data_IF_893959624053
#
_entry.id   IF_893959624053
#
_cell.length_a   1.000
_cell.length_b   1.000
_cell.length_c   1.000
_cell.angle_alpha   90.00
_cell.angle_beta   90.00
_cell.angle_gamma   90.00
#
_symmetry.space_group_name_H-M   'P 1'
#
loop_
_entity.id
_entity.type
_entity.pdbx_description
1 polymer ?
#
# COMPACT_ATOMS: atom_id res chain seq x y z
N UNK A 1 -71.67 -20.94 -22.51
CA UNK A 1 -70.32 -19.98 -22.26
C UNK A 1 -69.47 -19.42 -21.47
N UNK A 2 -68.38 -20.66 -21.02
CA UNK A 2 -67.70 -20.55 -19.60
C UNK A 2 -66.23 -20.17 -20.08
N UNK A 3 -66.45 -18.64 -19.43
CA UNK A 3 -65.02 -17.64 -19.44
C UNK A 3 -63.99 -18.45 -18.35
N UNK A 4 -62.89 -18.69 -19.07
CA UNK A 4 -61.47 -18.89 -18.27
C UNK A 4 -60.82 -18.16 -17.86
N UNK A 5 -60.55 -17.30 -16.50
CA UNK A 5 -59.70 -16.49 -16.07
C UNK A 5 -58.36 -17.20 -16.01
N UNK A 6 -57.37 -16.36 -16.85
CA UNK A 6 -55.81 -16.78 -16.72
C UNK A 6 -55.83 -16.14 -15.39
N UNK A 7 -54.98 -16.71 -14.73
CA UNK A 7 -54.11 -16.17 -13.72
C UNK A 7 -53.07 -15.74 -14.19
N UNK A 8 -52.20 -14.50 -14.28
CA UNK A 8 -50.74 -14.63 -14.35
C UNK A 8 -50.22 -13.98 -13.12
N UNK A 9 -49.77 -15.21 -12.29
CA UNK A 9 -48.75 -14.82 -11.65
C UNK A 9 -47.26 -14.17 -11.39
N UNK A 10 -47.01 -13.16 -11.22
CA UNK A 10 -46.14 -12.42 -11.74
C UNK A 10 -45.39 -12.50 -10.23
N UNK A 11 -44.47 -13.23 -10.20
CA UNK A 11 -43.47 -13.28 -9.18
C UNK A 11 -42.38 -11.90 -9.44
N UNK A 12 -42.43 -10.75 -8.29
CA UNK A 12 -41.16 -9.69 -8.30
C UNK A 12 -40.13 -10.37 -7.90
N UNK A 13 -38.72 -10.79 -9.24
CA UNK A 13 -37.79 -11.21 -8.52
C UNK A 13 -36.93 -9.96 -8.03
N UNK A 14 -37.09 -9.85 -6.73
CA UNK A 14 -36.24 -8.49 -6.09
C UNK A 14 -34.64 -9.12 -6.64
N UNK A 15 -34.29 -8.57 -7.05
CA UNK A 15 -32.77 -8.37 -7.15
C UNK A 15 -32.35 -6.96 -5.95
N UNK A 16 -32.17 -6.74 -5.20
CA UNK A 16 -31.43 -5.99 -4.58
C UNK A 16 -30.21 -5.88 -4.66
N UNK A 17 -29.38 -5.44 -5.87
CA UNK A 17 -28.40 -5.11 -6.27
C UNK A 17 -27.67 -3.81 -5.57
N UNK A 18 -28.24 -3.55 -4.20
CA UNK A 18 -27.62 -2.48 -3.91
C UNK A 18 -26.36 -2.59 -3.75
N UNK A 19 -24.99 -1.56 -3.69
CA UNK A 19 -24.13 -1.68 -3.27
C UNK A 19 -24.41 -2.51 -1.44
N UNK A 20 -23.31 -3.39 -1.23
CA UNK A 20 -23.22 -4.01 0.18
C UNK A 20 -22.35 -2.47 0.71
N UNK A 21 -23.47 -1.44 1.53
CA UNK A 21 -22.71 -0.45 2.37
C UNK A 21 -21.69 -1.51 3.15
N UNK A 22 -20.28 -1.34 3.02
CA UNK A 22 -19.06 -1.25 3.60
C UNK A 22 -19.53 -1.04 5.23
N UNK A 23 -19.48 -2.99 5.62
CA UNK A 23 -19.92 -2.46 7.57
C UNK A 23 -18.54 -1.12 8.00
N UNK A 24 -19.97 -0.92 9.16
CA UNK A 24 -18.68 -0.12 9.81
C UNK A 24 -17.17 -0.67 10.63
N UNK A 25 -16.17 0.01 10.35
CA UNK A 25 -14.84 -0.58 10.41
C UNK A 25 -14.44 -0.30 11.67
N UNK A 26 -14.04 -1.17 12.73
CA UNK A 26 -13.36 -1.19 14.04
C UNK A 26 -11.59 -1.08 13.91
N UNK A 27 -11.14 0.03 13.61
CA UNK A 27 -9.63 -0.32 13.33
C UNK A 27 -8.56 -0.80 14.38
N UNK A 28 -9.53 -1.20 15.86
CA UNK A 28 -8.61 -1.93 16.76
C UNK A 28 -9.05 -3.16 16.91
N UNK A 29 -9.94 -3.65 15.70
CA UNK A 29 -10.42 -5.53 15.73
C UNK A 29 -9.47 -6.00 14.55
N UNK A 30 -9.22 -4.98 13.67
CA UNK A 30 -8.65 -5.11 12.30
C UNK A 30 -7.05 -4.95 12.45
N UNK A 31 -6.47 -5.77 11.74
CA UNK A 31 -5.24 -6.15 11.29
C UNK A 31 -4.56 -6.29 10.05
N UNK A 32 -3.47 -5.24 9.82
CA UNK A 32 -2.67 -5.27 8.93
C UNK A 32 -1.29 -6.54 9.19
N UNK A 33 -0.56 -7.23 8.38
CA UNK A 33 0.63 -7.66 8.36
C UNK A 33 1.17 -8.04 7.02
N UNK A 34 2.44 -8.54 7.31
CA UNK A 34 3.24 -8.45 5.90
C UNK A 34 3.59 -9.85 5.67
N UNK A 35 3.94 -10.37 4.23
CA UNK A 35 4.03 -12.16 4.22
C UNK A 35 5.39 -12.51 4.78
N UNK A 36 6.29 -12.03 5.34
CA UNK A 36 7.49 -12.12 5.35
C UNK A 36 8.28 -11.06 6.75
N UNK A 37 8.89 -11.30 7.59
CA UNK A 37 9.83 -10.98 8.34
C UNK A 37 9.75 -9.22 8.23
N UNK A 38 10.58 -8.67 7.25
CA UNK A 38 11.22 -7.68 7.14
C UNK A 38 10.91 -7.71 5.23
N UNK A 39 10.75 -6.54 5.13
CA UNK A 39 10.18 -6.25 3.33
C UNK A 39 10.78 -4.79 2.94
N UNK A 40 11.82 -4.67 2.00
CA UNK A 40 12.33 -3.96 1.65
C UNK A 40 12.17 -4.06 -0.20
N UNK A 41 11.28 -2.35 -0.08
CA UNK A 41 10.43 -2.27 -1.67
C UNK A 41 11.63 -0.83 -1.96
N UNK A 42 11.76 -1.16 -3.31
CA UNK A 42 12.21 0.63 -4.52
C UNK A 42 10.67 0.57 -4.78
N UNK A 43 10.55 2.10 -4.94
CA UNK A 43 9.73 2.60 -5.16
C UNK A 43 9.76 3.64 -6.34
N UNK A 44 9.26 4.17 -7.36
CA UNK A 44 8.96 5.33 -8.16
C UNK A 44 7.56 5.94 -8.67
N UNK A 45 7.74 7.00 -9.22
CA UNK A 45 6.48 7.72 -9.51
C UNK A 45 5.90 7.01 -10.84
N UNK A 46 6.51 6.33 -11.30
CA UNK A 46 5.71 5.65 -12.97
C UNK A 46 5.22 3.98 -12.31
N UNK A 47 5.51 3.81 -11.12
CA UNK A 47 5.34 2.47 -10.75
C UNK A 47 6.29 1.05 -11.36
N UNK A 48 6.97 1.88 -12.24
CA UNK A 48 7.73 0.42 -13.08
C UNK A 48 9.55 -0.45 -12.30
N UNK A 49 9.35 0.25 -10.95
CA UNK A 49 10.53 -0.39 -10.22
C UNK A 49 10.02 -1.52 -9.76
N UNK A 50 10.14 -2.14 -8.37
CA UNK A 50 10.11 -3.44 -7.70
C UNK A 50 8.44 -4.08 -7.60
N UNK A 51 8.10 -5.09 -7.98
CA UNK A 51 6.91 -5.90 -7.51
C UNK A 51 7.04 -6.17 -6.22
N UNK A 52 6.32 -6.53 -5.39
CA UNK A 52 5.64 -6.33 -4.44
C UNK A 52 6.11 -8.44 -4.16
N UNK A 53 6.07 -8.94 -5.38
CA UNK A 53 6.05 -10.82 -5.40
C UNK A 53 7.09 -10.98 -5.59
N UNK A 54 8.40 -10.33 -5.09
CA UNK A 54 9.59 -11.16 -5.63
C UNK A 54 10.87 -10.54 -4.13
N UNK A 55 10.03 -9.82 -3.16
CA UNK A 55 10.53 -9.10 -2.40
C UNK A 55 11.32 -9.30 -0.77
N UNK A 56 10.98 -10.71 -0.74
CA UNK A 56 11.16 -11.97 -0.02
C UNK A 56 11.96 -13.13 -0.05
N UNK A 57 12.24 -12.99 -1.92
CA UNK A 57 12.99 -14.34 -2.46
C UNK A 57 11.81 -15.62 -2.65
N UNK A 58 10.71 -15.30 -2.71
CA UNK A 58 9.88 -16.22 -2.78
C UNK A 58 8.11 -15.79 -3.53
N UNK A 59 7.81 -16.25 -4.30
CA UNK A 59 6.83 -15.63 -5.02
C UNK A 59 5.74 -15.39 -4.39
N UNK A 60 4.86 -14.18 -4.23
CA UNK A 60 3.73 -14.48 -3.42
C UNK A 60 3.70 -13.27 -2.27
N UNK A 61 4.74 -12.72 -2.14
CA UNK A 61 4.94 -11.45 -1.14
C UNK A 61 3.87 -10.40 -1.61
N UNK A 62 3.11 -10.05 0.20
CA UNK A 62 1.88 -9.14 0.01
C UNK A 62 1.91 -8.75 1.00
N UNK A 63 0.95 -7.27 1.48
CA UNK A 63 0.30 -6.67 2.77
C UNK A 63 -1.11 -7.74 2.59
N UNK A 64 -1.24 -8.17 3.45
CA UNK A 64 -2.49 -9.00 4.11
C UNK A 64 -3.16 -7.95 5.20
N UNK A 65 -4.75 -7.33 4.60
CA UNK A 65 -5.46 -6.70 5.68
C UNK A 65 -6.61 -7.45 6.05
N UNK A 66 -6.86 -7.71 7.56
CA UNK A 66 -8.19 -8.38 7.66
C UNK A 66 -9.07 -7.22 8.44
N UNK A 67 -10.70 -7.25 8.44
CA UNK A 67 -11.15 -5.69 8.19
C UNK A 67 -12.36 -6.52 9.23
N UNK A 68 -12.69 -5.87 10.63
CA UNK A 68 -13.82 -6.40 11.41
C UNK A 68 -14.38 -5.06 11.54
N UNK A 69 -15.79 -5.37 11.92
CA UNK A 69 -16.00 -4.65 13.45
C UNK A 69 -15.99 -4.57 14.55
N UNK A 70 -16.63 -3.81 15.44
CA UNK A 70 -16.67 -3.61 16.87
C UNK A 70 -17.04 -4.93 17.91
N UNK A 71 -17.94 -6.13 16.95
CA UNK A 71 -17.99 -6.83 17.58
C UNK A 71 -17.19 -8.58 16.88
N UNK A 72 -16.29 -7.91 16.30
CA UNK A 72 -15.32 -8.76 15.75
C UNK A 72 -15.27 -9.49 14.33
N UNK A 73 -16.85 -9.48 13.91
CA UNK A 73 -16.87 -9.72 12.61
C UNK A 73 -16.77 -9.15 11.43
N UNK A 74 -15.95 -10.04 10.35
CA UNK A 74 -15.49 -9.64 9.31
C UNK A 74 -16.55 -8.19 8.58
N UNK A 75 -15.87 -7.47 7.85
CA UNK A 75 -16.41 -6.78 7.32
C UNK A 75 -16.29 -7.09 6.02
N UNK A 76 -17.20 -7.53 4.77
CA UNK A 76 -17.00 -8.09 3.66
C UNK A 76 -17.38 -6.59 2.46
N UNK A 77 -16.93 -6.78 1.33
CA UNK A 77 -17.49 -5.76 0.42
C UNK A 77 -16.90 -4.25 -0.03
N UNK A 78 -16.02 -3.88 1.28
CA UNK A 78 -14.84 -2.87 1.04
C UNK A 78 -14.40 -2.74 -0.50
N UNK A 79 -14.28 -1.53 -0.88
CA UNK A 79 -13.84 -1.37 -2.54
C UNK A 79 -11.94 -1.11 -2.76
N UNK A 80 -11.75 -1.84 -3.47
CA UNK A 80 -10.50 -1.98 -4.48
C UNK A 80 -9.54 -0.72 -3.91
N UNK A 81 -9.97 0.48 -3.93
CA UNK A 81 -9.82 1.96 -3.80
C UNK A 81 -10.34 2.45 -2.42
N UNK A 82 -9.72 1.88 -1.18
CA UNK A 82 -10.37 2.13 0.18
C UNK A 82 -8.87 2.07 1.12
N UNK A 83 -8.40 1.80 0.65
CA UNK A 83 -6.90 1.96 1.11
C UNK A 83 -5.51 2.92 1.01
N UNK A 84 -5.51 3.48 2.00
CA UNK A 84 -4.16 4.34 2.01
C UNK A 84 -3.13 3.71 2.87
N UNK A 85 -1.31 4.39 2.60
CA UNK A 85 -0.77 4.49 3.23
C UNK A 85 -0.25 5.67 3.73
N UNK A 86 0.89 5.23 5.24
CA UNK A 86 1.65 6.42 5.08
C UNK A 86 2.62 6.25 6.22
N UNK A 87 3.97 6.38 6.18
CA UNK A 87 5.06 6.20 6.99
C UNK A 87 4.48 6.63 8.43
N UNK A 88 4.84 5.32 9.09
CA UNK A 88 4.81 5.47 10.84
C UNK A 88 5.44 6.61 11.23
N UNK A 89 6.45 6.96 10.99
CA UNK A 89 7.78 8.23 11.46
C UNK A 89 7.31 9.45 10.80
N UNK A 90 7.22 10.45 11.54
CA UNK A 90 6.80 11.51 10.57
C UNK A 90 7.61 12.57 10.06
N UNK A 91 8.83 11.76 10.08
CA UNK A 91 9.89 12.82 9.90
C UNK A 91 10.49 11.82 8.19
N UNK A 92 9.92 10.81 8.48
CA UNK A 92 9.79 10.40 6.89
C UNK A 92 8.57 10.62 5.98
N UNK A 93 8.79 11.13 4.61
CA UNK A 93 7.89 11.83 3.65
C UNK A 93 7.62 10.81 2.84
N UNK A 94 6.71 10.48 1.80
CA UNK A 94 5.93 9.47 1.23
C UNK A 94 5.16 10.14 0.29
N UNK A 95 5.40 10.31 -1.11
CA UNK A 95 4.95 10.95 -2.08
C UNK A 95 4.08 9.56 -2.81
N UNK A 96 2.76 9.60 -3.30
CA UNK A 96 1.78 8.52 -3.46
C UNK A 96 0.98 9.15 -4.78
N UNK A 97 1.39 8.70 -6.60
CA UNK A 97 0.78 8.62 -6.83
C UNK A 97 -0.56 8.61 -7.45
N UNK A 98 -0.71 7.66 -6.76
CA UNK A 98 -2.59 7.19 -6.07
C UNK A 98 -2.56 7.32 -4.72
N UNK A 99 -3.69 8.19 -4.49
CA UNK A 99 -4.46 7.96 -3.06
C UNK A 99 -5.45 7.99 -3.68
N UNK A 100 -5.92 7.00 -2.91
CA UNK A 100 -6.15 5.56 -2.04
C UNK A 100 -5.34 4.42 -3.13
N UNK A 101 -4.25 3.65 -2.49
CA UNK A 101 -3.65 2.62 -3.04
C UNK A 101 -4.84 1.50 -3.86
N UNK A 102 -4.43 0.51 -4.78
CA UNK A 102 -5.49 -0.75 -4.91
C UNK A 102 -5.07 -1.30 -4.33
N UNK A 103 -6.15 -1.97 -3.87
CA UNK A 103 -5.94 -3.62 -3.27
C UNK A 103 -6.37 -4.69 -4.45
N UNK A 104 -6.03 -6.17 -4.30
CA UNK A 104 -5.95 -7.06 -5.44
C UNK A 104 -7.67 -7.21 -5.45
N UNK A 105 -8.13 -6.92 -4.67
CA UNK A 105 -9.87 -6.85 -5.09
C UNK A 105 -10.43 -6.66 -3.90
N UNK A 106 -11.80 -6.65 -3.79
CA UNK A 106 -12.85 -6.14 -2.90
C UNK A 106 -12.82 -7.18 -1.93
N UNK A 107 -12.56 -6.70 -0.35
CA UNK A 107 -12.47 -7.40 0.65
C UNK A 107 -13.56 -8.57 0.39
N UNK A 108 -12.92 -9.48 1.05
CA UNK A 108 -13.91 -11.06 1.16
C UNK A 108 -14.94 -11.41 1.74
N UNK A 109 -15.58 -12.60 1.91
CA UNK A 109 -16.25 -12.78 3.25
C UNK A 109 -15.75 -12.93 3.90
N UNK A 110 -14.56 -13.34 4.11
CA UNK A 110 -13.60 -13.18 5.67
C UNK A 110 -13.19 -11.74 6.30
N UNK A 111 -13.63 -10.79 5.58
CA UNK A 111 -12.81 -9.50 5.93
C UNK A 111 -11.51 -9.36 5.37
N UNK A 112 -11.37 -10.15 4.46
CA UNK A 112 -10.09 -9.96 3.86
C UNK A 112 -9.39 -9.53 2.53
N UNK A 113 -8.45 -8.45 2.40
CA UNK A 113 -8.12 -7.64 1.14
C UNK A 113 -6.52 -7.87 1.34
N UNK A 114 -5.99 -8.07 0.11
CA UNK A 114 -4.76 -8.15 -0.04
C UNK A 114 -3.97 -7.06 -0.95
N UNK A 115 -2.55 -6.58 -0.67
CA UNK A 115 -2.80 -5.39 -1.50
C UNK A 115 -0.78 -6.36 -2.21
N UNK A 116 -1.17 -6.72 -3.71
CA UNK A 116 0.19 -7.14 -4.62
C UNK A 116 0.41 -6.24 -5.61
N UNK A 117 1.31 -5.73 -5.89
CA UNK A 117 1.83 -5.50 -7.43
C UNK A 117 3.21 -3.96 -7.01
N UNK A 118 3.28 -3.07 -7.81
CA UNK A 118 4.00 -2.47 -7.85
C UNK A 118 3.13 -1.04 -6.45
N UNK A 119 4.16 -0.12 -5.87
CA UNK A 119 3.33 1.39 -5.54
C UNK A 119 4.17 2.67 -6.12
N UNK A 120 3.34 3.16 -6.67
CA UNK A 120 3.96 4.27 -7.44
C UNK A 120 3.55 5.40 -6.35
N UNK A 121 5.13 6.15 -6.44
CA UNK A 121 5.16 6.78 -5.47
C UNK A 121 6.81 6.95 -4.85
N UNK A 122 7.24 7.90 -4.37
CA UNK A 122 8.28 8.85 -3.89
C UNK A 122 8.76 8.88 -2.29
N UNK A 123 9.79 9.16 -1.83
CA UNK A 123 10.33 9.07 -1.09
C UNK A 123 10.97 8.16 -0.30
N UNK A 124 11.10 8.51 0.92
CA UNK A 124 11.73 7.09 1.52
C UNK A 124 11.25 6.77 2.85
N UNK A 125 11.33 5.54 3.54
CA UNK A 125 11.13 4.99 5.18
C UNK A 125 11.84 4.02 5.11
N UNK A 126 12.95 4.60 6.23
CA UNK A 126 13.90 3.40 6.83
C UNK A 126 14.03 2.58 7.99
N UNK A 127 13.34 3.25 8.94
CA UNK A 127 13.11 2.77 10.50
C UNK A 127 11.54 2.94 10.18
N UNK A 128 11.21 2.03 11.52
CA UNK A 128 9.25 2.51 11.89
C UNK A 128 8.42 1.54 11.09
N UNK A 129 8.31 1.88 9.66
CA UNK A 129 7.74 1.09 8.68
C UNK A 129 6.40 1.94 8.05
N UNK A 130 5.24 1.12 7.94
CA UNK A 130 4.43 2.07 6.92
C UNK A 130 3.14 1.49 7.99
N UNK A 131 2.24 2.25 8.27
CA UNK A 131 0.54 2.05 8.18
C UNK A 131 -0.01 2.04 7.15
N UNK A 132 -1.64 1.25 7.46
CA UNK A 132 -2.49 1.11 6.27
C UNK A 132 -3.91 2.00 7.24
N UNK A 133 -4.54 2.88 6.37
CA UNK A 133 -5.85 3.16 6.70
C UNK A 133 -7.09 2.94 5.60
N UNK A 134 -7.99 2.39 6.09
CA UNK A 134 -9.24 1.89 5.09
C UNK A 134 -10.17 2.82 5.99
N UNK A 135 -11.27 3.23 4.58
CA UNK A 135 -12.21 3.82 5.36
C UNK A 135 -11.83 5.22 5.69
N UNK A 136 -10.27 6.13 5.57
CA UNK A 136 -10.19 6.52 6.27
C UNK A 136 -10.05 6.16 7.95
N UNK A 137 -9.84 5.22 8.46
CA UNK A 137 -9.55 4.82 9.75
C UNK A 137 -7.89 3.77 9.57
N UNK A 138 -7.07 4.60 10.60
CA UNK A 138 -5.96 3.74 10.56
C UNK A 138 -6.08 2.55 11.83
N UNK A 139 -5.61 1.48 11.10
CA UNK A 139 -5.23 0.11 11.43
C UNK A 139 -4.80 0.39 13.00
N UNK A 140 -4.94 -0.17 13.91
CA UNK A 140 -4.38 0.67 15.43
C UNK A 140 -3.83 -0.94 16.12
N UNK A 141 -2.20 -0.89 16.51
CA UNK A 141 -1.96 -1.97 17.27
C UNK A 141 -3.03 -2.11 18.86
N UNK A 142 -2.56 -3.95 18.20
CA UNK A 142 -3.63 -4.40 19.83
C UNK A 142 -2.62 -4.77 20.91
N UNK A 143 -3.06 -5.10 22.36
CA UNK A 143 -4.35 -4.23 22.53
C UNK A 143 -4.92 -3.02 22.97
N UNK A 144 -3.78 -1.75 23.01
CA UNK A 144 -4.30 -0.74 23.70
C UNK A 144 -5.25 0.13 22.33
N UNK A 145 -4.89 -0.27 21.43
CA UNK A 145 -5.24 0.75 20.12
C UNK A 145 -5.53 2.45 20.65
N UNK A 146 -4.04 2.35 20.85
CA UNK A 146 -3.67 4.01 20.94
C UNK A 146 -2.61 4.49 20.10
N UNK A 147 -2.06 3.65 18.94
CA UNK A 147 -0.97 3.97 18.07
C UNK A 147 -1.25 2.64 16.47
N UNK A 148 -0.65 3.10 15.61
CA UNK A 148 -1.04 2.80 13.85
C UNK A 148 -0.56 1.40 14.49
N UNK A 149 -0.71 0.13 13.69
CA UNK A 149 0.05 -1.22 13.20
C UNK A 149 1.28 -0.54 12.31
N UNK A 150 2.18 -0.39 12.66
CA UNK A 150 3.16 -0.04 11.47
C UNK A 150 3.94 -1.59 11.01
N UNK A 151 4.44 -1.54 9.87
CA UNK A 151 3.96 -2.98 8.94
C UNK A 151 5.80 -2.53 8.60
N UNK A 152 6.59 -3.33 9.18
CA UNK A 152 8.03 -3.71 8.82
C UNK A 152 8.28 -3.57 7.71
N UNK A 153 8.08 -2.52 7.03
CA UNK A 153 8.06 -2.39 5.28
C UNK A 153 9.53 -1.07 5.09
N UNK A 154 10.65 -1.69 4.69
CA UNK A 154 11.67 -0.06 4.01
C UNK A 154 11.34 0.23 2.74
N UNK A 155 10.99 1.61 2.54
CA UNK A 155 10.99 2.16 1.25
C UNK A 155 11.95 2.79 0.75
N UNK A 156 12.45 2.75 -0.31
CA UNK A 156 13.55 3.65 -1.26
C UNK A 156 12.87 4.18 -2.10
N UNK A 157 13.23 5.20 -2.61
CA UNK A 157 13.06 5.41 -4.02
C UNK A 157 13.60 6.53 -4.30
N UNK A 158 14.58 6.42 -5.89
CA UNK A 158 15.26 8.38 -6.83
C UNK A 158 14.29 9.06 -6.36
N UNK A 159 13.38 9.07 -6.38
CA UNK A 159 12.16 11.06 -5.69
C UNK A 159 12.72 10.64 -4.19
N UNK A 160 14.08 11.27 -3.92
CA UNK A 160 14.39 11.66 -2.57
C UNK A 160 13.44 12.63 -1.65
N UNK A 161 13.41 13.96 -2.55
CA UNK A 161 12.27 15.06 -2.29
C UNK A 161 10.58 14.47 -1.62
N UNK A 162 10.52 13.36 -2.19
CA UNK A 162 8.61 13.26 -1.99
C UNK A 162 7.79 14.03 -3.10
N UNK A 163 8.81 14.58 -3.94
CA UNK A 163 7.55 16.10 -4.83
C UNK A 163 6.78 14.97 -5.76
N UNK A 164 7.32 13.63 -5.94
CA UNK A 164 6.82 13.04 -6.99
C UNK A 164 7.17 12.79 -8.43
N UNK A 165 8.14 13.28 -8.66
CA UNK A 165 8.93 13.92 -10.08
C UNK A 165 10.23 13.53 -9.34
N UNK A 166 11.12 12.52 -10.11
CA UNK A 166 12.40 12.49 -9.74
C UNK A 166 13.51 13.10 -10.83
N UNK A 167 13.82 13.99 -10.76
CA UNK A 167 14.29 15.53 -11.07
C UNK A 167 16.20 15.79 -10.26
N UNK A 168 16.53 17.12 -11.12
CA UNK A 168 17.43 17.65 -10.47
C UNK A 168 17.50 17.72 -9.11
N UNK A 169 16.74 18.02 -8.08
CA UNK A 169 16.60 18.38 -6.78
C UNK A 169 16.75 17.03 -6.00
N UNK A 170 16.29 15.71 -6.48
CA UNK A 170 16.77 14.24 -5.49
C UNK A 170 18.15 14.27 -6.08
N UNK A 171 18.41 14.14 -7.36
CA UNK A 171 20.17 14.28 -7.33
C UNK A 171 21.06 14.74 -6.74
N UNK A 172 20.53 16.23 -6.31
CA UNK A 172 21.04 16.96 -5.12
C UNK A 172 21.33 16.25 -3.94
N UNK A 173 19.78 15.75 -3.10
CA UNK A 173 20.17 15.06 -1.98
C UNK A 173 21.05 13.66 -1.97
N UNK A 174 20.73 12.97 -3.26
CA UNK A 174 21.59 11.53 -3.37
C UNK A 174 23.39 11.81 -3.47
N UNK A 175 23.46 13.06 -4.04
CA UNK A 175 24.81 13.46 -4.00
C UNK A 175 25.88 14.16 -2.65
N UNK A 176 24.47 14.08 -1.80
CA UNK A 176 25.13 14.33 -0.90
C UNK A 176 25.68 13.08 0.13
N UNK A 177 25.45 11.81 -0.25
CA UNK A 177 25.58 10.28 0.42
C UNK A 177 26.30 9.75 -0.84
N UNK A 178 26.45 10.70 -2.03
CA UNK A 178 27.57 9.75 -2.72
C UNK A 178 29.04 10.02 -2.73
N UNK A 179 29.50 8.37 -2.30
CA UNK A 179 30.69 7.94 -2.22
C UNK A 179 31.06 7.40 -0.73
N UNK A 180 29.74 7.39 -0.25
CA UNK A 180 29.96 7.16 1.11
C UNK A 180 29.48 5.32 1.03
N UNK A 181 30.65 4.71 2.13
CA UNK A 181 30.90 3.29 2.44
C UNK A 181 31.00 3.55 3.95
N UNK A 182 30.30 3.12 5.10
CA UNK A 182 28.94 2.55 4.61
C UNK A 182 28.17 3.61 4.27
N UNK A 183 26.59 3.63 3.91
CA UNK A 183 26.21 4.52 3.15
C UNK A 183 25.85 5.34 4.59
N UNK A 184 25.74 6.80 4.25
CA UNK A 184 25.50 8.37 5.27
C UNK A 184 24.00 8.03 5.34
N UNK A 185 23.29 7.92 4.46
CA UNK A 185 22.01 8.09 4.19
C UNK A 185 21.50 6.77 3.43
N UNK A 186 20.85 5.73 3.99
CA UNK A 186 20.32 4.48 3.78
C UNK A 186 19.36 4.95 2.40
N UNK A 187 18.85 5.70 2.33
CA UNK A 187 17.79 6.33 1.38
C UNK A 187 18.55 6.18 0.33
N UNK A 188 19.83 6.03 0.02
CA UNK A 188 20.67 7.30 -0.95
C UNK A 188 20.99 5.27 -1.64
N UNK A 189 20.87 4.47 -1.02
CA UNK A 189 21.34 3.04 -1.33
C UNK A 189 20.35 2.07 -2.16
N UNK A 190 20.28 2.09 -2.79
CA UNK A 190 19.07 1.75 -4.02
C UNK A 190 19.26 0.15 -4.22
N UNK A 191 20.62 -0.11 -4.31
CA UNK A 191 20.86 -1.82 -4.17
C UNK A 191 20.86 -2.88 -2.96
N UNK A 192 21.18 -1.87 -1.66
CA UNK A 192 21.17 -2.31 -0.39
C UNK A 192 22.77 -3.06 -0.56
N UNK A 193 23.55 -2.67 -0.92
CA UNK A 193 25.14 -3.44 -0.43
C UNK A 193 25.93 -2.63 -0.09
N UNK A 194 25.25 -1.24 0.86
CA UNK A 194 25.54 -0.65 1.86
C UNK A 194 26.58 0.18 1.84
N UNK A 195 26.50 0.84 0.64
CA UNK A 195 27.53 1.51 0.01
C UNK A 195 26.96 2.90 -1.05
N UNK A 196 26.95 4.16 -1.31
CA UNK A 196 26.11 4.87 -1.95
C UNK A 196 27.12 5.03 -3.14
N UNK A 197 27.22 4.25 -4.16
CA UNK A 197 27.91 4.76 -5.57
C UNK A 197 27.91 4.12 -6.83
N UNK A 198 28.16 4.01 -7.87
CA UNK A 198 27.76 4.59 -9.18
C UNK A 198 27.05 3.27 -9.80
N UNK A 199 26.51 2.29 -8.82
CA UNK A 199 25.59 1.49 -8.93
C UNK A 199 24.43 2.22 -8.86
N UNK A 200 24.21 2.71 -7.66
CA UNK A 200 23.06 3.79 -7.42
C UNK A 200 22.86 4.86 -8.09
N UNK A 201 23.52 5.33 -8.71
CA UNK A 201 23.29 6.65 -9.50
C UNK A 201 22.79 6.06 -10.58
N UNK A 202 23.49 4.71 -11.17
CA UNK A 202 23.08 3.81 -12.12
C UNK A 202 21.50 3.80 -12.43
N UNK A 203 21.15 3.09 -11.02
CA UNK A 203 19.44 2.89 -10.42
C UNK A 203 18.68 4.58 -10.57
N UNK A 204 19.05 5.11 -10.03
CA UNK A 204 18.90 6.42 -10.07
C UNK A 204 18.78 7.32 -11.61
N UNK A 205 19.33 7.24 -12.31
CA UNK A 205 19.94 7.47 -13.85
C UNK A 205 18.81 6.46 -14.63
N UNK A 206 17.74 5.32 -14.16
CA UNK A 206 17.07 4.48 -14.80
C UNK A 206 15.94 5.11 -14.64
N UNK A 207 15.43 5.58 -14.15
CA UNK A 207 14.55 6.53 -13.42
C UNK A 207 14.44 8.03 -13.60
N UNK A 208 15.52 9.04 -14.22
CA UNK A 208 15.52 10.48 -13.80
C UNK A 208 14.03 10.73 -15.15
N UNK A 209 13.27 11.74 -14.28
CA UNK A 209 11.89 12.29 -15.18
C UNK A 209 10.92 11.63 -15.06
N UNK A 210 11.18 10.05 -14.51
CA UNK A 210 9.99 9.70 -14.07
C UNK A 210 8.93 10.49 -13.27
N UNK A 211 7.52 10.28 -13.51
CA UNK A 211 6.55 11.33 -12.42
C UNK A 211 4.96 10.93 -12.55
N UNK A 212 4.47 11.06 -11.17
CA UNK A 212 2.76 10.50 -11.25
C UNK A 212 2.41 10.83 -12.78
N UNK A 213 1.55 9.69 -13.38
CA UNK A 213 0.44 10.07 -14.33
C UNK A 213 -0.85 9.90 -13.92
#
# INVERSE_FOLDING_TARGET
MKKRIFLFSLIPLLFVNGPLLAGQIDPCNSTASISCAAMRISICPLGDFELFDAVCGASGDHIKIVIRDAMNNPVPGIPRTDYWLGACDPTYDLCLCCQPIIADAITDISGTAYICGTISGGGCVLNSGIYITVQGQTIMDQPTCISPTCLNIVIVSPDMTADCVINLSDLGVFAASYGSCPATDPCADFNDDNCVNLSDLALFAGHYMHECR
#
